data_IF_214758030086
#
_entry.id   IF_214758030086
#
_cell.length_a   1.000
_cell.length_b   1.000
_cell.length_c   1.000
_cell.angle_alpha   90.00
_cell.angle_beta   90.00
_cell.angle_gamma   90.00
#
_symmetry.space_group_name_H-M   'P 1'
#
loop_
_entity.id
_entity.type
_entity.pdbx_description
1 polymer ?
#
# COMPACT_ATOMS: atom_id res chain seq x y z
N UNK A 1 10.21 -2.59 3.53
CA UNK A 1 9.06 -1.58 4.30
C UNK A 1 9.31 -0.23 4.05
N UNK A 2 8.93 0.79 4.30
CA UNK A 2 9.14 2.15 3.86
C UNK A 2 9.69 3.00 5.13
N UNK A 3 10.77 3.46 4.97
CA UNK A 3 11.86 4.16 6.16
C UNK A 3 12.11 5.98 5.49
N UNK A 4 11.73 6.95 6.29
CA UNK A 4 11.21 7.97 6.30
C UNK A 4 12.38 8.51 6.92
N UNK A 5 13.92 9.01 6.87
CA UNK A 5 14.60 9.77 7.77
C UNK A 5 13.85 10.94 7.92
N UNK A 6 13.39 11.82 8.83
CA UNK A 6 12.99 12.86 9.43
C UNK A 6 14.59 13.82 9.54
N UNK A 7 14.43 14.90 8.66
CA UNK A 7 16.04 16.08 8.99
C UNK A 7 15.19 16.93 9.96
N UNK A 8 16.11 17.69 10.63
CA UNK A 8 15.53 18.39 12.00
C UNK A 8 15.09 19.82 11.52
N UNK A 9 15.18 20.25 10.29
CA UNK A 9 14.05 21.62 9.77
C UNK A 9 13.34 20.99 9.43
N UNK A 10 12.24 19.97 9.75
CA UNK A 10 11.04 19.69 9.18
C UNK A 10 10.24 19.44 10.27
N UNK A 11 8.98 20.03 10.19
CA UNK A 11 7.66 19.92 10.95
C UNK A 11 7.26 18.31 11.17
N UNK A 12 6.98 17.92 11.95
CA UNK A 12 6.97 16.91 12.47
C UNK A 12 5.63 16.33 11.89
N UNK A 13 4.29 16.81 11.39
CA UNK A 13 3.69 16.84 10.94
C UNK A 13 3.85 16.34 9.36
N UNK A 14 4.24 17.31 8.39
CA UNK A 14 5.14 17.02 7.04
C UNK A 14 5.63 15.44 7.04
N UNK A 15 6.64 15.42 8.02
CA UNK A 15 7.06 13.97 8.37
C UNK A 15 6.18 12.41 8.19
N UNK A 16 5.11 13.05 9.16
CA UNK A 16 3.96 12.05 8.87
C UNK A 16 3.30 11.80 8.06
N UNK A 17 2.84 12.81 7.27
CA UNK A 17 2.28 12.81 5.83
C UNK A 17 3.53 12.28 4.94
N UNK A 18 4.46 12.44 4.95
CA UNK A 18 5.41 11.66 3.62
C UNK A 18 5.50 10.00 4.30
N UNK A 19 5.46 9.67 5.36
CA UNK A 19 5.44 8.83 5.65
C UNK A 19 4.29 7.59 5.78
N UNK A 20 2.69 8.41 5.81
CA UNK A 20 1.78 7.63 5.52
C UNK A 20 1.28 7.62 3.52
N UNK A 21 1.86 8.54 3.17
CA UNK A 21 1.70 8.21 1.55
C UNK A 21 2.78 7.52 1.21
N UNK A 22 4.18 7.06 2.10
CA UNK A 22 4.95 5.83 1.59
C UNK A 22 4.48 4.38 2.00
N UNK A 23 3.86 4.35 2.74
CA UNK A 23 3.25 3.39 3.35
C UNK A 23 2.16 2.59 2.78
N UNK A 24 1.06 4.43 1.54
CA UNK A 24 -0.09 3.72 0.67
C UNK A 24 0.70 3.47 -0.54
N UNK A 25 2.15 3.90 -0.49
CA UNK A 25 2.66 3.77 -2.38
C UNK A 25 2.97 2.24 -2.25
N UNK A 26 3.49 2.04 -0.89
CA UNK A 26 4.50 0.05 -0.36
C UNK A 26 3.02 -0.45 -0.76
N UNK A 27 1.56 -0.22 -0.54
CA UNK A 27 0.57 -1.07 -0.42
C UNK A 27 0.40 -2.11 0.69
N UNK A 28 1.09 -1.54 1.39
CA UNK A 28 0.98 -2.64 3.36
C UNK A 28 -0.12 -2.95 3.38
N UNK A 29 -0.48 -2.13 3.73
CA UNK A 29 -2.30 -2.27 4.03
C UNK A 29 -2.96 -3.07 3.04
N UNK A 30 -2.89 -3.21 1.90
CA UNK A 30 -3.47 -3.62 0.74
C UNK A 30 -3.08 -5.65 1.14
N UNK A 31 -2.18 -5.19 1.28
CA UNK A 31 -0.59 -6.92 1.28
C UNK A 31 -1.38 -7.44 2.60
N UNK A 32 -1.65 -6.82 3.69
CA UNK A 32 -1.88 -7.62 5.01
C UNK A 32 -3.54 -7.91 4.93
N UNK A 33 -4.49 -6.98 4.41
CA UNK A 33 -5.62 -7.61 4.21
C UNK A 33 -6.08 -8.65 3.13
N UNK A 34 -4.87 -8.88 1.96
CA UNK A 34 -4.95 -9.97 1.27
C UNK A 34 -4.29 -11.37 1.90
N UNK A 35 -3.53 -11.11 2.75
CA UNK A 35 -2.58 -12.47 3.32
C UNK A 35 -3.71 -13.16 4.73
N UNK A 36 -4.91 -12.00 5.46
CA UNK A 36 -5.77 -12.64 6.20
C UNK A 36 -6.24 -13.78 6.11
N UNK A 37 -6.68 -14.05 5.01
CA UNK A 37 -7.32 -15.37 4.82
C UNK A 37 -6.50 -15.79 3.57
N UNK A 38 -6.24 -17.47 3.33
CA UNK A 38 -6.18 -17.93 2.15
C UNK A 38 -6.92 -18.04 0.53
N UNK A 39 -6.70 -17.61 -0.07
CA UNK A 39 -7.31 -16.74 -1.14
C UNK A 39 -6.97 -17.97 -2.68
N UNK A 40 -7.69 -19.39 -2.99
CA UNK A 40 -7.63 -19.97 -4.46
C UNK A 40 -7.20 -18.83 -4.98
N UNK A 41 -6.76 -20.26 -6.03
CA UNK A 41 -5.03 -19.54 -7.53
C UNK A 41 -6.24 -18.64 -7.88
N UNK A 42 -7.87 -19.79 -8.40
CA UNK A 42 -8.70 -18.87 -9.20
C UNK A 42 -9.30 -16.98 -9.07
N UNK A 43 -9.14 -17.01 -7.19
CA UNK A 43 -9.77 -15.72 -7.13
C UNK A 43 -8.65 -14.89 -6.82
N UNK A 44 -7.81 -15.46 -6.77
CA UNK A 44 -6.22 -14.26 -6.99
C UNK A 44 -6.00 -13.76 -8.77
N UNK A 45 -6.32 -14.47 -9.80
CA UNK A 45 -6.58 -14.36 -11.09
C UNK A 45 -7.17 -13.08 -11.28
N UNK A 46 -8.59 -13.53 -10.87
CA UNK A 46 -10.07 -12.61 -11.42
C UNK A 46 -9.66 -11.20 -10.08
N UNK A 47 -9.15 -11.23 -8.80
CA UNK A 47 -9.04 -9.95 -8.39
C UNK A 47 -7.97 -9.25 -9.06
N UNK A 48 -6.52 -9.84 -9.82
CA UNK A 48 -5.60 -9.19 -10.46
C UNK A 48 -6.40 -8.53 -11.46
N UNK A 49 -7.21 -9.34 -12.66
CA UNK A 49 -7.81 -8.54 -13.86
C UNK A 49 -9.13 -7.51 -13.35
N UNK A 50 -9.97 -7.59 -12.21
CA UNK A 50 -10.43 -6.44 -11.44
C UNK A 50 -9.57 -5.09 -11.26
N UNK A 51 -8.21 -5.63 -10.47
CA UNK A 51 -7.74 -4.44 -10.01
C UNK A 51 -6.76 -3.60 -11.24
N UNK A 52 -6.49 -4.59 -12.35
CA UNK A 52 -6.10 -3.88 -13.54
C UNK A 52 -7.06 -2.98 -14.42
N UNK A 53 -8.11 -3.90 -14.69
CA UNK A 53 -9.32 -2.81 -15.25
C UNK A 53 -9.38 -1.40 -14.39
N UNK A 54 -9.85 -1.59 -13.09
CA UNK A 54 -9.94 -0.11 -12.04
C UNK A 54 -8.75 0.69 -12.41
N UNK A 55 -7.62 0.21 -12.80
CA UNK A 55 -6.13 0.86 -12.96
C UNK A 55 -6.12 1.93 -14.37
N UNK A 56 -7.20 1.38 -15.58
CA UNK A 56 -7.35 2.21 -16.31
C UNK A 56 -8.45 2.72 -16.59
N UNK A 57 -9.35 2.68 -15.37
CA UNK A 57 -9.97 3.58 -15.52
C UNK A 57 -10.00 4.88 -14.89
#
# INVERSE_FOLDING_TARGET
>A
MPAVKVKENEPFDVALRRFKRSCEKAGVLSEVRRREHYEKPTWVRKRKAAAAVKRHL
#
